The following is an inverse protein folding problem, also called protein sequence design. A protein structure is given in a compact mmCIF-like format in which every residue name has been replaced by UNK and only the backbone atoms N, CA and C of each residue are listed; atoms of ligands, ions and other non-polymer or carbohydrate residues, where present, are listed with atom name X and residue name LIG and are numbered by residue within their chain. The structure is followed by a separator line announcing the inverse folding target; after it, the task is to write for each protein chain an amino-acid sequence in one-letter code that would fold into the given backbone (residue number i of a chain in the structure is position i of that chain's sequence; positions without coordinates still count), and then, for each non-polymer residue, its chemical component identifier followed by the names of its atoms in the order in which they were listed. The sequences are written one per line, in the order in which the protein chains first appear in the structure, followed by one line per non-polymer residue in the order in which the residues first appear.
data_IF_944460636954
#
_entry.id   IF_944460636954
#
_cell.length_a   1.000
_cell.length_b   1.000
_cell.length_c   1.000
_cell.angle_alpha   90.00
_cell.angle_beta   90.00
_cell.angle_gamma   90.00
#
_symmetry.space_group_name_H-M   'P 1'
#
loop_
_entity.id
_entity.type
_entity.pdbx_description
1 polymer ?
#
# COMPACT_ATOMS: atom_id res chain seq x y z
N UNK A 1 -22.58 -11.32 -32.03
CA UNK A 1 -22.69 -10.95 -31.19
C UNK A 1 -20.71 -11.16 -30.92
N UNK A 2 -20.38 -9.90 -29.79
CA UNK A 2 -19.37 -9.81 -29.85
C UNK A 2 -18.73 -10.42 -28.60
N UNK A 3 -17.39 -10.80 -28.64
CA UNK A 3 -17.02 -11.85 -27.80
C UNK A 3 -16.42 -10.86 -26.46
N UNK A 4 -16.72 -11.64 -25.43
CA UNK A 4 -16.25 -10.63 -23.51
C UNK A 4 -14.51 -10.24 -24.08
N UNK A 5 -14.24 -9.22 -24.29
CA UNK A 5 -12.80 -8.72 -23.58
C UNK A 5 -12.34 -9.47 -22.55
N UNK A 6 -11.58 -10.76 -22.84
CA UNK A 6 -10.40 -11.07 -21.88
C UNK A 6 -10.43 -10.08 -20.81
N UNK A 7 -10.38 -9.79 -19.52
CA UNK A 7 -10.20 -9.00 -18.28
C UNK A 7 -8.91 -9.71 -17.76
N UNK A 8 -8.13 -9.22 -17.67
CA UNK A 8 -6.70 -9.67 -17.29
C UNK A 8 -7.01 -10.39 -15.81
N UNK A 9 -7.11 -11.90 -15.56
CA UNK A 9 -7.37 -12.29 -14.47
C UNK A 9 -5.87 -12.12 -13.41
N UNK A 10 -5.72 -11.75 -12.65
CA UNK A 10 -5.32 -11.32 -11.24
C UNK A 10 -4.61 -13.18 -11.29
N UNK A 11 -3.76 -13.40 -11.11
CA UNK A 11 -3.20 -14.95 -11.45
C UNK A 11 -2.62 -14.77 -10.33
N UNK A 12 -2.20 -15.99 -9.44
CA UNK A 12 -1.73 -16.67 -8.22
C UNK A 12 -0.40 -16.12 -7.77
N UNK A 13 0.25 -16.57 -9.35
CA UNK A 13 1.73 -15.35 -9.28
C UNK A 13 1.70 -14.14 -9.14
N UNK A 14 1.21 -12.96 -8.89
CA UNK A 14 1.53 -11.87 -8.44
C UNK A 14 1.53 -11.83 -7.18
N UNK A 15 0.94 -12.65 -6.17
CA UNK A 15 1.47 -12.79 -5.00
C UNK A 15 2.01 -13.18 -4.08
N UNK A 16 2.51 -14.09 -4.92
CA UNK A 16 3.95 -15.05 -4.87
C UNK A 16 5.22 -14.01 -5.14
N UNK A 17 5.26 -13.23 -6.46
CA UNK A 17 5.45 -12.11 -6.81
C UNK A 17 6.45 -11.27 -5.90
N UNK A 18 4.85 -10.38 -5.22
CA UNK A 18 4.92 -9.07 -4.60
C UNK A 18 5.84 -9.65 -3.50
N UNK A 19 5.25 -11.11 -2.81
CA UNK A 19 5.96 -11.49 -1.53
C UNK A 19 7.55 -11.73 -1.60
N UNK A 20 7.83 -12.33 -2.50
CA UNK A 20 9.66 -12.50 -2.74
C UNK A 20 10.15 -11.23 -3.68
N UNK A 21 9.27 -10.07 -4.10
CA UNK A 21 10.00 -8.68 -3.70
C UNK A 21 10.06 -8.14 -2.33
N UNK A 22 8.94 -8.55 -1.39
CA UNK A 22 8.76 -7.65 -0.15
C UNK A 22 10.04 -8.93 0.69
N UNK A 23 10.55 -10.20 0.24
CA UNK A 23 11.39 -10.88 0.94
C UNK A 23 12.88 -9.98 0.43
N UNK A 24 12.63 -9.25 -0.04
CA UNK A 24 14.59 -8.91 -0.97
C UNK A 24 14.23 -7.43 -0.51
N UNK A 25 13.59 -6.45 -0.07
CA UNK A 25 12.99 -5.08 0.83
C UNK A 25 14.22 -4.92 1.90
N UNK A 26 14.82 -4.33 1.97
CA UNK A 26 15.81 -3.73 3.02
C UNK A 26 14.99 -3.61 4.59
N UNK A 27 15.50 -4.34 5.65
CA UNK A 27 14.61 -4.48 6.97
C UNK A 27 15.57 -3.97 7.91
N UNK A 28 15.50 -2.47 8.82
CA UNK A 28 16.40 -2.16 9.50
C UNK A 28 15.18 -2.46 10.78
N UNK A 29 15.06 -3.58 11.67
CA UNK A 29 14.44 -3.46 12.86
C UNK A 29 15.17 -3.13 13.68
N UNK A 30 14.92 -1.95 14.32
CA UNK A 30 15.27 -1.51 15.56
C UNK A 30 14.04 -2.35 16.95
N UNK A 31 14.68 -3.10 17.65
CA UNK A 31 13.41 -4.05 18.38
C UNK A 31 12.68 -3.40 19.92
N UNK A 32 12.60 -2.00 19.75
CA UNK A 32 12.09 -1.01 20.84
C UNK A 32 11.53 -0.19 20.55
N UNK A 33 11.07 -0.18 18.98
CA UNK A 33 9.87 1.06 18.56
C UNK A 33 9.02 0.26 17.61
N UNK A 34 7.59 0.75 17.68
CA UNK A 34 6.32 0.80 17.21
C UNK A 34 6.86 0.65 15.68
N UNK A 35 6.14 -0.25 14.87
CA UNK A 35 6.49 0.16 13.29
C UNK A 35 5.71 1.40 12.58
N UNK A 36 6.01 2.13 12.69
CA UNK A 36 5.43 3.38 12.04
C UNK A 36 5.02 3.33 9.81
N UNK A 37 3.86 3.21 9.41
CA UNK A 37 3.53 3.07 8.00
C UNK A 37 2.87 4.10 7.95
N UNK A 38 3.11 4.92 6.71
CA UNK A 38 2.43 6.06 6.03
C UNK A 38 1.74 5.61 5.16
N UNK A 39 0.69 5.52 5.21
CA UNK A 39 -0.85 4.92 3.95
C UNK A 39 -1.59 5.70 3.13
N UNK A 40 -0.96 5.98 1.95
CA UNK A 40 -1.08 7.40 1.27
C UNK A 40 -2.49 6.63 0.27
N UNK A 41 -3.89 7.29 0.10
CA UNK A 41 -4.26 7.07 -0.85
C UNK A 41 -4.94 8.25 -1.80
N UNK A 42 -5.03 7.65 -2.99
CA UNK A 42 -6.15 8.47 -3.91
C UNK A 42 -7.67 8.66 -3.76
N UNK A 43 -8.17 9.44 -3.74
CA UNK A 43 -9.38 9.94 -3.20
C UNK A 43 -9.87 11.11 -4.13
N UNK A 44 -9.03 10.65 -5.54
CA UNK A 44 -10.09 11.37 -6.45
C UNK A 44 -11.32 10.99 -6.72
N UNK A 45 -12.24 11.34 -7.65
CA UNK A 45 -13.66 11.00 -7.79
C UNK A 45 -13.54 9.43 -8.97
N UNK A 46 -12.49 9.28 -9.61
CA UNK A 46 -12.67 7.78 -9.86
C UNK A 46 -12.20 6.34 -9.00
N UNK A 47 -12.32 7.02 -7.78
CA UNK A 47 -12.44 6.03 -7.36
C UNK A 47 -13.32 5.92 -5.81
N UNK A 48 -14.15 6.74 -6.05
CA UNK A 48 -15.61 7.14 -5.70
C UNK A 48 -16.29 5.29 -5.17
N UNK A 49 -16.24 4.87 -6.43
CA UNK A 49 -16.67 3.51 -6.22
C UNK A 49 -16.02 2.15 -5.22
N UNK A 50 -14.64 2.88 -5.20
CA UNK A 50 -13.75 1.75 -4.54
C UNK A 50 -13.82 1.64 -3.28
N UNK A 51 -14.14 3.39 -2.84
CA UNK A 51 -13.35 3.92 -1.46
C UNK A 51 -14.28 3.10 -0.52
N UNK A 52 -15.43 2.75 -0.64
CA UNK A 52 -16.35 1.89 0.54
C UNK A 52 -14.96 0.71 1.12
N UNK A 53 -15.10 -0.28 -0.02
CA UNK A 53 -14.24 -1.26 -0.41
C UNK A 53 -12.92 -0.97 0.95
N UNK A 54 -12.25 0.02 -0.02
CA UNK A 54 -11.13 0.77 0.63
C UNK A 54 -11.04 0.58 2.34
N UNK A 55 -12.36 1.29 2.83
CA UNK A 55 -12.32 1.44 4.29
C UNK A 55 -12.16 0.20 4.99
N UNK A 56 -12.79 -0.72 4.22
CA UNK A 56 -13.26 -2.39 4.70
C UNK A 56 -11.40 -3.26 4.72
N UNK A 57 -11.23 -3.10 3.82
CA UNK A 57 -9.63 -3.41 3.65
C UNK A 57 -8.79 -3.34 4.82
N UNK A 58 -9.16 -1.94 5.46
CA UNK A 58 -8.34 -1.25 6.63
C UNK A 58 -8.08 -2.26 8.10
N UNK A 59 -9.56 -2.32 8.17
CA UNK A 59 -9.67 -2.65 9.36
C UNK A 59 -9.20 -4.58 9.69
N UNK A 60 -8.82 -4.75 8.50
CA UNK A 60 -8.63 -6.60 8.47
C UNK A 60 -6.76 -6.36 8.45
N UNK A 61 -6.25 -5.36 7.76
CA UNK A 61 -4.76 -5.14 7.70
C UNK A 61 -4.43 -5.28 9.20
N UNK A 62 -4.94 -4.02 10.39
CA UNK A 62 -4.66 -4.03 11.53
C UNK A 62 -4.89 -5.36 12.10
N UNK A 63 -6.24 -6.10 11.78
CA UNK A 63 -5.92 -7.33 12.77
C UNK A 63 -4.94 -8.81 12.21
N UNK A 64 -4.39 -8.32 11.24
CA UNK A 64 -3.22 -9.20 10.48
C UNK A 64 -2.30 -9.06 11.72
N UNK A 65 -1.48 -7.87 12.37
CA UNK A 65 -0.79 -7.39 13.91
C UNK A 65 -0.79 -7.34 14.78
N UNK A 66 -2.20 -7.62 14.86
CA UNK A 66 -2.63 -8.04 16.58
C UNK A 66 -1.47 -8.89 17.08
N UNK A 67 -1.32 -9.91 16.54
CA UNK A 67 -0.27 -11.40 17.21
C UNK A 67 1.23 -10.68 17.11
N UNK A 68 1.72 -9.47 16.18
CA UNK A 68 3.38 -9.85 16.17
C UNK A 68 3.59 -8.30 16.59
N UNK A 69 2.63 -7.68 16.96
CA UNK A 69 3.06 -6.47 17.73
C UNK A 69 2.17 -4.97 17.05
N UNK A 70 1.99 -4.38 17.82
CA UNK A 70 0.90 -2.56 17.10
C UNK A 70 2.05 -2.24 16.15
N UNK A 71 1.25 -1.84 14.81
CA UNK A 71 2.12 -0.94 14.12
C UNK A 71 1.05 0.69 14.35
N UNK A 72 2.04 1.68 13.95
CA UNK A 72 1.09 2.67 14.04
C UNK A 72 0.82 3.36 12.72
N UNK A 73 -0.02 3.50 12.60
CA UNK A 73 -0.04 4.09 10.59
C UNK A 73 -1.11 5.54 10.89
N UNK A 74 -0.62 6.42 9.79
CA UNK A 74 -0.82 7.74 9.21
C UNK A 74 -1.47 7.43 8.14
N UNK A 75 -3.04 7.98 8.13
CA UNK A 75 -3.31 8.27 6.90
C UNK A 75 -3.25 9.58 6.40
N UNK A 76 -2.86 9.18 4.97
CA UNK A 76 -2.91 10.55 4.15
C UNK A 76 -3.50 10.24 2.67
N UNK A 77 -4.02 11.26 2.63
CA UNK A 77 -5.06 11.11 1.13
C UNK A 77 -4.97 12.68 0.53
N UNK A 78 -5.03 12.59 -1.29
CA UNK A 78 -5.19 13.65 -1.70
C UNK A 78 -6.84 13.42 -2.26
N UNK A 79 -7.62 14.93 -2.87
CA UNK A 79 -8.45 14.87 -3.71
C UNK A 79 -8.57 16.51 -3.81
N UNK A 80 -9.29 16.60 -5.04
CA UNK A 80 -9.63 17.91 -5.57
C UNK A 80 -8.08 18.16 -6.41
N UNK A 81 -7.94 19.77 -6.69
CA UNK A 81 -6.69 20.22 -7.38
C UNK A 81 -5.83 20.55 -6.09
N UNK A 82 -6.06 20.54 -4.65
CA UNK A 82 -4.79 20.66 -4.32
C UNK A 82 -5.39 20.34 -2.41
N UNK A 83 -5.93 19.61 -2.56
CA UNK A 83 -6.26 18.92 -1.42
C UNK A 83 -5.33 18.36 -1.08
N UNK A 84 -4.74 18.28 0.27
CA UNK A 84 -3.79 16.99 0.73
C UNK A 84 -4.33 17.23 2.44
N UNK A 85 -4.44 16.12 2.71
CA UNK A 85 -4.68 15.82 4.19
C UNK A 85 -3.83 14.48 4.67
N UNK A 86 -3.56 14.82 6.24
CA UNK A 86 -3.11 13.50 6.88
C UNK A 86 -3.75 13.90 8.37
N UNK A 87 -4.09 12.43 8.92
CA UNK A 87 -4.66 11.54 10.43
C UNK A 87 -3.36 11.99 11.10
N UNK A 88 -3.78 12.03 12.26
CA UNK A 88 -2.87 11.70 13.53
C UNK A 88 -1.90 9.93 13.15
N UNK A 89 -1.23 10.05 14.08
CA UNK A 89 -1.05 8.59 13.76
C UNK A 89 -1.85 7.66 14.86
N UNK A 90 -2.02 6.82 14.11
CA UNK A 90 -3.17 6.07 15.07
C UNK A 90 -2.53 4.19 15.38
N UNK A 91 -2.64 3.48 16.37
CA UNK A 91 -2.88 2.16 16.43
C UNK A 91 -4.00 1.35 16.48
N UNK A 92 -5.26 2.24 16.06
CA UNK A 92 -6.48 1.51 16.35
C UNK A 92 -6.69 1.28 14.14
N UNK A 93 -7.05 0.42 14.29
CA UNK A 93 -7.85 0.35 12.58
C UNK A 93 -9.14 0.90 13.23
N UNK A 94 -9.64 1.00 14.41
CA UNK A 94 -11.01 1.64 14.51
C UNK A 94 -11.04 2.71 14.38
N UNK A 95 -10.17 3.75 14.39
CA UNK A 95 -10.21 5.06 13.93
C UNK A 95 -9.69 5.53 12.80
N UNK A 96 -8.76 4.54 12.61
CA UNK A 96 -8.61 5.14 10.30
C UNK A 96 -9.66 4.58 10.02
N UNK A 97 -10.51 3.94 10.36
CA UNK A 97 -11.69 3.40 9.63
C UNK A 97 -12.88 4.53 9.73
N UNK A 98 -13.09 5.29 11.08
CA UNK A 98 -13.60 6.61 11.21
C UNK A 98 -13.29 7.99 10.56
N UNK A 99 -11.61 7.66 10.33
CA UNK A 99 -10.80 9.12 9.42
C UNK A 99 -11.83 8.59 7.81
N UNK A 100 -11.60 7.79 7.51
CA UNK A 100 -11.95 7.45 5.87
C UNK A 100 -12.94 7.20 6.05
N UNK A 101 -13.57 7.22 6.71
CA UNK A 101 -15.66 7.15 6.14
C UNK A 101 -15.86 8.28 6.25
N UNK A 102 -15.15 9.39 7.01
CA UNK A 102 -15.79 10.86 6.62
C UNK A 102 -14.30 11.65 5.34
N UNK A 103 -13.91 10.40 4.94
CA UNK A 103 -13.71 11.39 3.42
C UNK A 103 -14.29 11.37 2.32
N UNK A 104 -14.97 11.82 1.07
CA UNK A 104 -15.58 12.05 0.52
C UNK A 104 -14.54 12.68 -1.22
N UNK A 105 -14.56 11.68 -2.21
CA UNK A 105 -13.97 11.48 -3.08
C UNK A 105 -13.99 13.42 -3.58
N UNK A 106 -13.26 13.95 -4.82
CA UNK A 106 -13.47 14.95 -5.52
C UNK A 106 -12.89 14.61 -6.76
N UNK A 107 -13.61 15.26 -7.65
CA UNK A 107 -12.16 15.38 -9.13
C UNK A 107 -11.73 16.27 -8.89
N UNK A 108 -10.52 15.89 -9.36
CA UNK A 108 -9.07 16.98 -8.79
C UNK A 108 -8.06 15.58 -10.08
N UNK A 109 -6.92 16.37 -9.17
CA UNK A 109 -5.30 16.16 -9.98
C UNK A 109 -4.80 14.94 -9.17
N UNK A 110 -3.60 14.26 -9.85
CA UNK A 110 -3.20 13.40 -8.42
C UNK A 110 -1.87 14.14 -7.73
N UNK A 111 -1.94 13.89 -6.55
CA UNK A 111 -0.80 14.41 -5.94
C UNK A 111 0.09 13.50 -5.41
N UNK A 112 0.54 12.55 -5.86
CA UNK A 112 1.60 11.36 -5.20
C UNK A 112 2.40 12.12 -4.83
N UNK A 113 3.16 13.15 -5.12
CA UNK A 113 4.46 13.43 -5.02
C UNK A 113 4.23 14.63 -3.44
N UNK A 114 2.92 14.66 -3.03
CA UNK A 114 2.63 15.87 -1.92
C UNK A 114 2.95 14.28 -0.76
N UNK A 115 2.19 13.25 -1.06
CA UNK A 115 2.49 12.36 0.07
C UNK A 115 4.17 11.72 0.75
N UNK A 116 4.88 11.88 -0.68
CA UNK A 116 6.11 11.39 -0.91
C UNK A 116 6.59 12.56 0.22
N UNK A 117 6.55 13.60 -0.10
CA UNK A 117 7.72 14.57 0.55
C UNK A 117 6.87 14.86 1.86
N UNK A 118 5.70 14.82 2.22
CA UNK A 118 5.36 14.54 3.71
C UNK A 118 5.47 13.67 4.68
N UNK A 119 6.04 12.07 3.92
CA UNK A 119 6.11 11.27 4.23
C UNK A 119 7.77 11.11 4.96
N UNK A 120 8.59 11.66 4.07
CA UNK A 120 9.99 12.28 3.92
C UNK A 120 10.53 13.29 5.03
N UNK A 121 9.36 14.00 5.61
CA UNK A 121 9.00 14.85 6.32
C UNK A 121 8.76 14.47 7.78
N UNK A 122 8.00 13.49 7.90
CA UNK A 122 7.54 12.32 8.95
C UNK A 122 8.80 11.98 9.47
N UNK A 123 9.81 11.02 8.66
CA UNK A 123 10.67 10.49 8.92
C UNK A 123 12.04 11.25 9.58
N UNK A 124 12.09 12.05 8.91
CA UNK A 124 12.90 13.12 9.97
C UNK A 124 12.69 13.63 10.80
N UNK A 125 11.38 13.29 11.77
CA UNK A 125 10.84 13.85 12.92
C UNK A 125 11.13 12.40 13.86
N UNK A 126 10.35 11.30 13.15
CA UNK A 126 10.71 9.81 13.91
C UNK A 126 10.24 8.92 12.67
N UNK A 127 11.44 7.80 12.51
CA UNK A 127 11.13 7.06 11.39
C UNK A 127 10.13 6.58 11.04
N UNK A 128 9.72 6.08 10.27
CA UNK A 128 8.96 5.43 9.34
C UNK A 128 9.82 4.12 8.80
N UNK A 129 8.86 2.82 8.82
CA UNK A 129 9.25 1.87 8.57
C UNK A 129 9.01 1.63 7.09
N UNK A 130 8.05 2.23 6.33
CA UNK A 130 7.44 1.73 5.07
C UNK A 130 6.25 2.77 4.59
N UNK A 131 6.07 3.23 3.28
CA UNK A 131 4.98 4.18 2.68
C UNK A 131 4.19 2.76 2.09
N UNK A 132 2.85 2.58 2.24
CA UNK A 132 1.99 2.50 1.21
C UNK A 132 1.30 3.72 0.66
N UNK A 133 1.37 2.82 -0.70
CA UNK A 133 0.23 3.95 -1.83
C UNK A 133 -1.01 2.82 -2.71
N UNK A 134 -2.06 3.30 -2.90
CA UNK A 134 -3.05 2.93 -3.26
C UNK A 134 -3.91 4.05 -4.16
N UNK A 135 -3.71 3.21 -5.67
CA UNK A 135 -4.07 4.79 -6.97
C UNK A 135 -4.25 4.04 -7.78
N UNK A 136 -5.23 4.57 -8.95
CA UNK A 136 -5.74 4.09 -9.93
C UNK A 136 -5.07 5.33 -11.17
N UNK A 137 -4.31 6.49 -10.71
CA UNK A 137 -3.95 7.64 -11.90
C UNK A 137 -2.94 7.86 -12.03
N UNK A 138 -1.74 8.47 -12.39
CA UNK A 138 -1.00 9.32 -12.69
C UNK A 138 -1.03 10.24 -13.64
N UNK A 139 -1.11 11.57 -13.13
CA UNK A 139 -1.10 12.67 -14.10
C UNK A 139 0.01 13.66 -13.72
N UNK A 140 0.89 13.20 -12.78
CA UNK A 140 2.15 13.93 -12.33
C UNK A 140 3.45 13.52 -13.25
N UNK A 141 4.66 14.77 -12.78
CA UNK A 141 5.85 13.57 -13.45
C UNK A 141 6.22 12.98 -13.30
N UNK A 142 6.31 11.94 -13.41
CA UNK A 142 7.12 10.51 -13.69
C UNK A 142 8.77 10.84 -12.71
N UNK A 143 9.52 11.83 -13.41
CA UNK A 143 11.02 11.71 -13.33
C UNK A 143 10.84 12.06 -11.61
N UNK A 144 9.76 13.23 -11.06
CA UNK A 144 10.18 13.80 -9.97
C UNK A 144 9.46 12.71 -9.09
N UNK A 145 8.45 11.81 -9.39
CA UNK A 145 8.15 10.60 -8.78
C UNK A 145 9.32 9.51 -8.22
N UNK A 146 9.89 9.48 -9.40
CA UNK A 146 11.10 8.56 -9.56
C UNK A 146 12.27 9.08 -8.56
N UNK A 147 12.41 10.53 -8.70
CA UNK A 147 13.36 11.00 -7.52
C UNK A 147 13.33 10.98 -6.32
N UNK A 148 12.02 11.24 -5.65
CA UNK A 148 11.64 11.40 -4.63
C UNK A 148 11.49 9.67 -3.83
N UNK A 149 11.47 8.48 -4.62
CA UNK A 149 11.65 7.72 -4.62
C UNK A 149 12.70 6.74 -4.21
N UNK A 150 13.82 7.51 -4.88
CA UNK A 150 15.43 7.49 -4.97
C UNK A 150 15.93 7.54 -3.43
N UNK A 151 15.32 9.03 -3.17
CA UNK A 151 15.34 9.15 -1.61
C UNK A 151 14.83 8.39 -0.48
N UNK A 152 14.05 7.91 -0.72
CA UNK A 152 13.39 7.04 0.13
C UNK A 152 14.15 5.42 0.14
N UNK A 153 14.27 4.96 -1.00
CA UNK A 153 15.79 3.91 -1.08
C UNK A 153 17.42 4.26 -0.37
N UNK A 154 17.63 5.44 -0.53
CA UNK A 154 18.60 5.96 0.54
C UNK A 154 18.20 6.05 2.10
N UNK A 155 17.25 6.31 2.08
CA UNK A 155 16.66 6.02 3.48
C UNK A 155 16.50 4.35 4.39
N UNK A 156 16.31 3.96 3.18
CA UNK A 156 15.95 2.44 3.26
C UNK A 156 14.20 2.14 4.24
N UNK A 157 13.06 3.10 3.32
CA UNK A 157 12.14 3.26 3.62
C UNK A 157 11.85 2.45 2.11
N UNK A 158 11.10 1.60 2.14
CA UNK A 158 10.32 0.76 1.00
C UNK A 158 8.84 1.79 0.61
N UNK A 159 8.97 1.91 -0.55
CA UNK A 159 7.43 1.93 -0.98
C UNK A 159 6.70 0.77 -1.65
N UNK A 160 5.62 0.36 -1.02
CA UNK A 160 4.60 -0.71 -1.78
C UNK A 160 3.63 0.16 -2.60
N UNK A 161 3.95 0.10 -4.09
CA UNK A 161 2.73 0.63 -4.90
C UNK A 161 1.28 -0.46 -5.07
N UNK A 162 -0.09 0.31 -5.12
CA UNK A 162 -1.38 -0.91 -5.21
C UNK A 162 -1.48 -0.24 -6.08
N UNK A 163 -1.61 -0.73 -7.32
CA UNK A 163 -2.42 0.13 -8.57
C UNK A 163 -3.70 -0.26 -8.86
N UNK A 164 -4.71 0.42 -8.79
CA UNK A 164 -6.21 -0.38 -9.42
C UNK A 164 -6.18 -0.26 -10.85
N UNK A 165 -7.23 -1.19 -11.64
CA UNK A 165 -6.65 -1.29 -12.71
C UNK A 165 -5.27 -1.85 -13.26
N UNK A 166 -5.32 -1.41 -14.72
CA UNK A 166 -3.91 -1.79 -15.82
C UNK A 166 -3.79 -1.26 -16.48
N UNK A 167 -4.14 0.42 -16.26
CA UNK A 167 -3.18 1.86 -17.42
C UNK A 167 -1.81 1.05 -17.63
N UNK A 168 -0.95 0.63 -18.50
CA UNK A 168 0.50 0.70 -18.40
C UNK A 168 1.19 1.91 -18.16
N UNK A 169 1.41 2.80 -18.39
CA UNK A 169 1.66 3.90 -18.15
C UNK A 169 1.64 4.33 -16.44
N UNK A 170 1.25 4.24 -15.95
CA UNK A 170 1.04 4.04 -14.30
C UNK A 170 1.72 2.94 -13.54
N UNK A 171 1.66 1.44 -14.22
CA UNK A 171 2.14 0.89 -14.11
C UNK A 171 3.55 0.63 -14.21
N UNK A 172 4.25 1.49 -15.61
CA UNK A 172 5.48 1.61 -16.00
C UNK A 172 6.06 2.57 -14.39
N UNK A 173 5.62 3.36 -14.28
CA UNK A 173 6.15 4.85 -13.41
C UNK A 173 5.86 4.12 -11.90
N UNK A 174 4.80 3.08 -11.53
CA UNK A 174 5.15 2.49 -9.60
C UNK A 174 5.62 1.53 -10.07
N UNK A 175 5.86 0.49 -10.86
CA UNK A 175 7.07 -0.20 -10.75
C UNK A 175 8.61 0.57 -10.62
N UNK A 176 8.44 1.74 -11.04
CA UNK A 176 10.14 2.12 -10.93
C UNK A 176 10.39 2.41 -9.56
N UNK A 177 8.83 3.49 -9.10
CA UNK A 177 9.25 3.95 -7.85
C UNK A 177 9.12 2.78 -6.90
N UNK A 178 8.44 1.74 -7.28
CA UNK A 178 9.08 0.72 -5.82
C UNK A 178 10.32 0.14 -6.26
N UNK A 179 11.00 0.26 -7.35
CA UNK A 179 12.26 -0.69 -7.46
C UNK A 179 13.03 0.27 -6.75
N UNK A 180 13.27 1.68 -7.32
CA UNK A 180 13.97 2.97 -6.53
C UNK A 180 13.92 2.77 -4.89
N UNK A 181 12.71 2.61 -4.38
CA UNK A 181 12.85 2.72 -2.88
C UNK A 181 12.57 1.39 -2.47
N UNK A 182 13.27 0.09 -3.00
CA UNK A 182 13.36 -1.15 -2.61
C UNK A 182 12.06 -1.56 -1.88
N UNK A 183 11.15 -1.33 -2.36
CA UNK A 183 9.46 -1.82 -2.18
C UNK A 183 9.08 -2.66 -3.10
N UNK A 184 8.17 -2.80 -3.52
CA UNK A 184 7.11 -3.57 -4.09
C UNK A 184 5.82 -3.19 -5.02
N UNK A 185 5.51 -3.92 -5.85
CA UNK A 185 3.99 -3.05 -6.94
C UNK A 185 3.59 -4.07 -6.79
N UNK A 186 2.21 -3.82 -6.83
CA UNK A 186 1.41 -5.27 -7.02
C UNK A 186 -0.07 -4.36 -7.82
N UNK A 187 -0.18 -4.52 -9.16
CA UNK A 187 -2.31 -4.65 -9.57
C UNK A 187 -3.06 -5.37 -8.45
N UNK A 188 -3.81 -4.59 -8.43
CA UNK A 188 -5.22 -5.46 -7.95
C UNK A 188 -6.47 -4.72 -8.64
N UNK A 189 -7.73 -6.02 -8.97
CA UNK A 189 -9.43 -5.28 -9.84
C UNK A 189 -9.97 -4.70 -8.17
N UNK A 190 -10.86 -3.58 -8.64
CA UNK A 190 -12.01 -3.07 -7.74
C UNK A 190 -13.11 -4.43 -7.08
N UNK A 191 -13.34 -5.53 -8.25
CA UNK A 191 -13.38 -6.97 -7.78
C UNK A 191 -12.59 -7.87 -6.64
N UNK A 192 -11.46 -7.83 -6.47
CA UNK A 192 -10.26 -8.44 -6.02
C UNK A 192 -10.19 -7.42 -4.20
N UNK A 193 -11.05 -7.06 -3.70
CA UNK A 193 -10.94 -6.60 -2.19
C UNK A 193 -10.53 -7.68 -1.56
N UNK A 194 -10.43 -8.88 -1.41
CA UNK A 194 -9.66 -9.64 -0.71
C UNK A 194 -7.72 -10.24 -1.17
N UNK A 195 -7.54 -9.55 -2.63
CA UNK A 195 -6.50 -9.58 -3.16
C UNK A 195 -5.46 -8.22 -2.50
N UNK A 196 -6.03 -7.42 -2.30
CA UNK A 196 -5.58 -6.37 -2.21
C UNK A 196 -5.31 -6.36 0.13
N UNK A 197 -6.10 -6.72 0.31
CA UNK A 197 -6.35 -7.03 1.75
C UNK A 197 -5.20 -7.90 2.42
N UNK A 198 -5.21 -9.10 1.17
CA UNK A 198 -3.87 -9.76 1.64
C UNK A 198 -2.64 -9.13 0.94
N UNK A 199 -2.27 -8.68 0.23
CA UNK A 199 -1.07 -7.93 0.09
C UNK A 199 -1.31 -6.66 0.89
N UNK A 200 -2.02 -5.90 2.04
CA UNK A 200 -1.94 -5.13 2.59
C UNK A 200 -1.38 -5.38 4.23
N UNK A 201 -2.16 -6.87 4.36
CA UNK A 201 -1.50 -7.42 6.23
C UNK A 201 -0.28 -7.83 5.74
N UNK A 202 0.03 -8.54 4.21
CA UNK A 202 1.65 -9.19 4.36
C UNK A 202 2.21 -7.75 4.32
N UNK A 203 2.33 -6.42 4.12
CA UNK A 203 3.13 -5.69 4.27
C UNK A 203 3.04 -5.01 5.40
N UNK A 204 1.78 -4.72 6.49
CA UNK A 204 1.95 -4.59 7.35
C UNK A 204 2.39 -5.58 8.96
N UNK A 205 2.31 -6.57 8.24
CA UNK A 205 3.57 -7.68 9.22
C UNK A 205 4.80 -7.57 9.15
N UNK A 206 5.03 -7.10 7.76
CA UNK A 206 6.76 -7.07 7.38
C UNK A 206 6.91 -5.58 8.22
N UNK A 207 6.01 -4.47 8.49
CA UNK A 207 6.68 -3.30 9.19
C UNK A 207 6.49 -3.49 10.58
N UNK A 208 5.44 -4.48 11.27
CA UNK A 208 5.74 -4.70 12.41
C UNK A 208 6.48 -5.49 13.29
N UNK A 209 7.46 -6.56 12.33
CA UNK A 209 7.83 -7.78 12.79
C UNK A 209 8.95 -8.06 11.89
N UNK A 210 9.06 -7.09 10.39
CA UNK A 210 10.05 -7.65 9.47
C UNK A 210 10.08 -8.92 9.00
N UNK A 211 11.57 -9.12 8.33
CA UNK A 211 11.30 -10.20 7.64
C UNK A 211 10.73 -11.86 8.16
N UNK A 212 11.27 -11.61 9.33
CA UNK A 212 11.17 -13.44 10.38
C UNK A 212 9.44 -13.18 10.49
N UNK A 213 9.35 -12.13 10.89
CA UNK A 213 7.53 -11.94 11.02
C UNK A 213 6.84 -12.76 10.08
N UNK A 214 7.15 -12.02 8.71
CA UNK A 214 6.64 -12.47 6.90
C UNK A 214 6.83 -13.95 6.79
N UNK A 215 8.03 -14.68 7.34
CA UNK A 215 8.25 -16.00 7.06
C UNK A 215 7.15 -16.73 7.93
N UNK A 216 6.68 -16.06 9.38
CA UNK A 216 5.81 -16.90 10.49
C UNK A 216 5.00 -16.53 9.83
N UNK A 217 4.53 -15.79 9.39
CA UNK A 217 3.30 -15.31 9.23
C UNK A 217 2.98 -16.20 7.73
N UNK A 218 3.68 -16.53 6.56
CA UNK A 218 3.35 -17.12 5.76
C UNK A 218 3.37 -18.35 5.64
N UNK A 219 3.87 -19.39 6.70
CA UNK A 219 3.62 -20.39 7.37
C UNK A 219 2.68 -20.47 8.51
N UNK A 220 1.98 -19.66 8.65
CA UNK A 220 0.92 -19.65 9.59
C UNK A 220 -0.31 -19.89 9.08
N UNK A 221 -1.51 -20.90 9.53
CA UNK A 221 -2.48 -21.25 9.04
C UNK A 221 -3.66 -20.36 7.99
N UNK A 222 -3.40 -19.18 8.40
CA UNK A 222 -3.79 -17.50 7.69
C UNK A 222 -2.85 -17.45 6.59
N UNK A 223 -1.68 -17.57 6.57
CA UNK A 223 -0.73 -16.94 5.52
C UNK A 223 -1.00 -18.23 4.39
N UNK A 224 -1.12 -19.74 4.68
CA UNK A 224 -1.28 -20.57 4.05
C UNK A 224 -2.76 -20.29 3.28
N UNK A 225 -3.50 -19.99 4.28
CA UNK A 225 -5.32 -19.86 3.56
C UNK A 225 -5.06 -18.52 2.42
N UNK A 226 -4.30 -17.20 2.72
CA UNK A 226 -4.14 -16.40 1.66
C UNK A 226 -3.21 -17.49 0.43
N UNK A 227 -2.47 -17.91 0.33
CA UNK A 227 -1.93 -18.69 -0.34
C UNK A 227 -2.36 -19.72 -1.37
N UNK A 228 -3.36 -20.74 -0.34
CA UNK A 228 -3.83 -21.42 -0.87
C UNK A 228 -4.88 -21.18 -1.86
N UNK A 229 -5.58 -20.56 -1.47
CA UNK A 229 -6.75 -19.72 -2.10
C UNK A 229 -6.34 -19.09 -3.31
N UNK A 230 -5.31 -18.62 -3.45
CA UNK A 230 -4.43 -18.09 -5.06
C UNK A 230 -4.16 -19.55 -5.86
N UNK A 231 -3.56 -20.39 -5.39
CA UNK A 231 -3.30 -21.34 -6.28
C UNK A 231 -4.79 -22.52 -6.65
N UNK A 232 -5.77 -22.36 -6.12
CA UNK A 232 -6.97 -22.52 -6.83
C UNK A 232 -7.97 -22.14 -7.54
N UNK A 233 -7.39 -20.89 -8.26
CA UNK A 233 -7.87 -20.34 -9.71
C UNK A 233 -6.99 -20.47 -10.41
#
# INVERSE_FOLDING_TARGET
MKEPKNLPKTSSGQLGDFLAQVKKTPSRIQRESVGRLVFGMDATASREKTWDNACQIQSKMFRATDDIGAINVQLCYYRGFNEFQCSGWSSSGEELIKEMTNVSCLGGHTQIAKIFKHALEEHRTQKIRALVFVGDALEENADELCYLAGKFGVFNIPIFMFQEGNSNAVMSTFKQVALLSGGAYAPFNSGSVKELQDLLSSVAVFVAGGHKALEKFEKSDRGREILTLQLRK
#
